data_IF_368660084543
#
_entry.id   IF_368660084543
#
_cell.length_a   1.000
_cell.length_b   1.000
_cell.length_c   1.000
_cell.angle_alpha   90.00
_cell.angle_beta   90.00
_cell.angle_gamma   90.00
#
_symmetry.space_group_name_H-M   'P 1'
#
loop_
_entity.id
_entity.type
_entity.pdbx_description
1 polymer ?
#
# COMPACT_ATOMS: atom_id res chain seq x y z
N UNK A 1 -44.86 62.60 -3.21
CA UNK A 1 -45.93 61.70 -2.33
C UNK A 1 -46.45 60.89 -3.07
N UNK A 2 -46.25 59.32 -2.65
CA UNK A 2 -46.09 58.78 -1.04
C UNK A 2 -44.96 57.46 -0.85
N UNK A 3 -44.28 57.91 0.27
CA UNK A 3 -43.88 56.78 1.07
C UNK A 3 -44.56 55.53 1.31
N UNK A 4 -44.53 54.24 1.01
CA UNK A 4 -44.29 53.58 2.15
C UNK A 4 -43.57 52.13 2.19
N UNK A 5 -42.60 52.27 3.12
CA UNK A 5 -42.00 51.43 3.61
C UNK A 5 -42.48 50.19 4.26
N UNK A 6 -42.04 49.34 4.59
CA UNK A 6 -41.77 47.81 5.24
C UNK A 6 -42.83 46.91 5.00
N UNK A 7 -42.25 44.88 4.87
CA UNK A 7 -42.48 44.64 5.96
C UNK A 7 -41.10 43.61 5.86
N UNK A 8 -40.61 43.72 6.99
CA UNK A 8 -39.51 43.03 7.09
C UNK A 8 -39.34 41.73 6.90
N UNK A 9 -38.46 41.18 6.62
CA UNK A 9 -38.10 39.47 7.07
C UNK A 9 -38.63 38.34 7.21
N UNK A 10 -38.64 37.13 5.91
CA UNK A 10 -38.34 36.12 6.53
C UNK A 10 -37.11 35.96 5.69
N UNK A 11 -35.84 36.15 6.07
CA UNK A 11 -34.42 35.58 5.93
C UNK A 11 -35.09 34.20 6.19
N UNK A 12 -35.10 32.93 5.32
CA UNK A 12 -34.90 31.86 5.26
C UNK A 12 -33.50 31.52 4.91
N UNK A 13 -32.83 32.07 6.32
CA UNK A 13 -31.48 31.73 6.62
C UNK A 13 -31.42 30.07 6.79
N UNK A 14 -31.18 29.43 5.27
CA UNK A 14 -30.65 27.77 5.40
C UNK A 14 -29.57 27.95 6.59
N UNK A 15 -30.06 27.24 7.67
CA UNK A 15 -29.14 26.90 8.41
C UNK A 15 -28.37 25.60 7.82
N UNK A 16 -27.44 26.15 7.72
CA UNK A 16 -26.26 25.59 7.43
C UNK A 16 -25.62 24.11 8.69
N UNK A 17 -26.64 23.59 8.68
CA UNK A 17 -26.64 22.73 9.90
C UNK A 17 -25.43 21.81 9.55
N UNK A 18 -24.42 22.36 10.31
CA UNK A 18 -22.48 21.77 10.30
C UNK A 18 -22.79 19.84 10.18
N UNK A 19 -23.42 19.50 10.47
CA UNK A 19 -23.18 18.50 10.30
C UNK A 19 -24.62 17.41 9.82
N UNK A 20 -24.43 17.44 8.26
CA UNK A 20 -25.43 16.26 7.88
C UNK A 20 -24.53 15.36 6.42
N UNK A 21 -24.54 13.87 6.94
CA UNK A 21 -23.67 13.10 6.61
C UNK A 21 -22.17 12.71 6.66
N UNK A 22 -22.22 11.12 6.39
CA UNK A 22 -20.60 10.82 6.16
C UNK A 22 -20.12 10.82 5.25
N UNK A 23 -20.63 12.19 4.05
CA UNK A 23 -19.72 12.35 2.71
C UNK A 23 -18.78 13.02 2.61
N UNK A 24 -19.04 14.12 3.56
CA UNK A 24 -17.51 15.15 3.65
C UNK A 24 -16.08 14.37 4.00
N UNK A 25 -16.28 13.15 4.88
CA UNK A 25 -15.27 12.52 5.10
C UNK A 25 -14.80 11.31 4.10
N UNK A 26 -15.81 10.67 3.30
CA UNK A 26 -15.64 10.16 2.49
C UNK A 26 -14.41 10.90 1.40
N UNK A 27 -15.27 12.22 0.98
CA UNK A 27 -14.65 12.69 -0.31
C UNK A 27 -13.26 13.43 0.40
N UNK A 28 -13.07 13.41 2.23
CA UNK A 28 -12.14 14.20 2.49
C UNK A 28 -10.57 13.21 2.25
N UNK A 29 -11.11 11.73 2.61
CA UNK A 29 -10.09 10.73 2.55
C UNK A 29 -10.25 10.24 0.76
N UNK A 30 -10.95 10.63 0.21
CA UNK A 30 -10.90 10.43 -1.50
C UNK A 30 -9.80 11.20 -1.96
N UNK A 31 -9.77 12.79 -1.61
CA UNK A 31 -9.16 13.70 -2.00
C UNK A 31 -7.35 13.68 -1.24
N UNK A 32 -7.71 12.99 -0.09
CA UNK A 32 -6.26 13.08 0.24
C UNK A 32 -5.37 11.85 -0.36
N UNK A 33 -6.41 10.87 -0.73
CA UNK A 33 -5.39 9.39 -1.36
C UNK A 33 -5.31 9.79 -2.99
N UNK A 34 -6.47 9.92 -3.64
CA UNK A 34 -6.40 10.33 -4.70
C UNK A 34 -6.02 11.85 -5.64
N UNK A 35 -6.04 13.09 -4.88
CA UNK A 35 -6.29 14.22 -4.74
C UNK A 35 -7.38 14.67 -5.85
N UNK A 36 -7.44 15.53 -6.27
CA UNK A 36 -8.58 15.96 -7.26
C UNK A 36 -8.48 15.85 -8.92
N UNK A 37 -7.45 15.71 -9.42
CA UNK A 37 -7.09 15.35 -10.77
C UNK A 37 -7.02 14.05 -10.88
N UNK A 38 -7.27 12.95 -11.97
CA UNK A 38 -6.92 12.00 -12.00
C UNK A 38 -5.86 12.38 -12.94
N UNK A 39 -4.56 11.23 -12.41
CA UNK A 39 -3.29 11.01 -13.65
C UNK A 39 -3.38 10.61 -14.67
N UNK A 40 -2.65 10.60 -15.69
CA UNK A 40 -2.64 9.51 -16.97
C UNK A 40 -2.75 8.33 -16.78
N UNK A 41 -2.89 7.45 -17.76
CA UNK A 41 -3.34 5.91 -17.71
C UNK A 41 -2.31 5.39 -17.32
N UNK A 42 -0.95 5.66 -17.88
CA UNK A 42 0.12 5.43 -17.62
C UNK A 42 0.24 5.20 -16.31
N UNK A 43 0.16 5.80 -15.41
CA UNK A 43 0.47 6.43 -13.64
C UNK A 43 -0.59 5.40 -12.95
N UNK A 44 -2.07 5.58 -13.42
CA UNK A 44 -3.15 4.37 -13.19
C UNK A 44 -2.94 3.36 -13.20
N UNK A 45 -2.29 2.60 -14.43
CA UNK A 45 -1.97 1.26 -14.80
C UNK A 45 -1.07 0.92 -13.61
N UNK A 46 0.13 1.87 -13.98
CA UNK A 46 1.34 1.53 -12.67
C UNK A 46 1.24 1.32 -11.34
N UNK A 47 0.24 2.13 -10.63
CA UNK A 47 -0.79 2.22 -9.48
C UNK A 47 -1.38 0.61 -9.13
N UNK A 48 -2.23 0.54 -10.04
CA UNK A 48 -3.40 -0.47 -9.67
C UNK A 48 -2.01 -1.55 -10.17
N UNK A 49 -1.24 -2.26 -10.92
CA UNK A 49 -0.79 -2.95 -10.48
C UNK A 49 0.13 -3.20 -9.47
N UNK A 50 0.86 -2.34 -9.08
CA UNK A 50 1.59 -2.06 -7.50
C UNK A 50 0.26 -1.98 -6.23
N UNK A 51 -0.56 -1.69 -6.30
CA UNK A 51 -1.86 -1.95 -5.52
C UNK A 51 -1.80 -3.03 -5.11
N UNK A 52 -2.02 -4.08 -5.85
CA UNK A 52 -2.38 -5.23 -5.95
C UNK A 52 -1.44 -6.45 -5.32
N UNK A 53 0.26 -6.06 -6.16
CA UNK A 53 1.02 -6.51 -5.45
C UNK A 53 1.22 -6.33 -3.70
N UNK A 54 0.65 -4.83 -3.59
CA UNK A 54 0.85 -4.49 -2.01
C UNK A 54 -0.07 -4.98 -1.42
N UNK A 55 -1.14 -5.10 -1.89
CA UNK A 55 -2.44 -5.63 -0.98
C UNK A 55 -2.00 -7.08 -0.79
N UNK A 56 -1.55 -8.31 -1.94
CA UNK A 56 -1.11 -9.51 -1.89
C UNK A 56 0.10 -9.68 -0.51
N UNK A 57 0.66 -8.54 -0.63
CA UNK A 57 2.01 -8.96 0.43
C UNK A 57 1.38 -7.95 1.82
N UNK A 58 0.61 -7.47 1.92
CA UNK A 58 0.03 -6.94 3.20
C UNK A 58 -0.99 -7.82 3.66
N UNK A 59 -1.58 -8.39 2.92
CA UNK A 59 -2.66 -9.51 3.21
C UNK A 59 -2.12 -10.47 3.95
N UNK A 60 -0.53 -11.06 3.46
CA UNK A 60 -0.05 -12.25 3.29
C UNK A 60 0.90 -11.92 4.50
N UNK A 61 1.51 -10.42 5.20
CA UNK A 61 1.92 -10.01 6.96
C UNK A 61 1.00 -10.20 7.67
N UNK A 62 -0.37 -9.72 7.30
CA UNK A 62 -1.57 -9.89 8.31
C UNK A 62 -1.56 -10.86 8.70
N UNK A 63 -1.90 -11.74 7.55
CA UNK A 63 -2.68 -13.22 7.96
C UNK A 63 -1.15 -14.04 8.84
N UNK A 64 -0.04 -13.68 8.62
CA UNK A 64 0.61 -14.51 8.67
C UNK A 64 1.44 -13.97 10.47
N UNK A 65 1.36 -12.77 10.96
CA UNK A 65 1.46 -12.35 12.38
C UNK A 65 0.28 -12.92 13.40
N UNK A 66 -0.89 -12.77 12.73
CA UNK A 66 -2.06 -12.94 13.75
C UNK A 66 -1.76 -14.54 13.86
N UNK A 67 -1.33 -15.33 12.85
CA UNK A 67 -2.06 -17.03 12.96
C UNK A 67 -0.81 -17.19 13.79
N UNK A 68 0.65 -16.79 13.80
CA UNK A 68 1.57 -16.97 14.91
C UNK A 68 1.10 -16.33 16.16
N UNK A 69 0.82 -15.28 16.22
CA UNK A 69 0.23 -14.54 17.29
C UNK A 69 -0.79 -16.10 18.50
N UNK A 70 -1.46 -16.20 17.77
CA UNK A 70 -2.93 -17.32 17.82
C UNK A 70 -2.60 -18.38 18.13
N UNK A 71 -1.76 -18.95 17.54
CA UNK A 71 -0.63 -20.09 17.68
C UNK A 71 -1.57 -21.23 18.18
N UNK A 72 -1.81 -20.99 19.43
CA UNK A 72 -2.14 -21.78 20.62
C UNK A 72 -4.07 -21.84 20.98
N UNK A 73 -4.26 -20.91 20.83
CA UNK A 73 -5.92 -21.20 20.22
C UNK A 73 -6.39 -21.65 18.95
N UNK A 74 -5.25 -21.83 17.94
CA UNK A 74 -5.09 -22.64 16.64
C UNK A 74 -4.93 -24.03 17.43
N UNK A 75 -4.59 -24.29 17.69
CA UNK A 75 -4.37 -25.62 18.35
C UNK A 75 -4.88 -26.55 19.29
N UNK A 76 -5.55 -25.43 20.16
CA UNK A 76 -7.03 -25.62 20.75
C UNK A 76 -8.29 -25.92 19.96
N UNK A 77 -8.72 -25.17 19.32
CA UNK A 77 -9.52 -25.27 18.37
C UNK A 77 -9.83 -26.47 17.05
N UNK A 78 -8.46 -26.19 16.89
CA UNK A 78 -8.37 -27.18 15.06
C UNK A 78 -7.45 -28.39 15.38
N UNK A 79 -7.08 -28.41 16.34
CA UNK A 79 -6.28 -29.45 16.91
C UNK A 79 -4.59 -29.69 15.71
N UNK A 80 -4.44 -27.93 15.29
CA UNK A 80 -3.26 -28.17 14.66
C UNK A 80 -1.88 -27.69 15.27
N UNK A 81 -1.23 -28.27 15.43
CA UNK A 81 0.18 -27.72 16.41
C UNK A 81 0.68 -27.26 15.24
N UNK A 82 0.60 -25.83 14.95
CA UNK A 82 0.99 -24.75 14.31
C UNK A 82 2.49 -24.07 14.85
N UNK A 83 2.58 -24.71 16.35
CA UNK A 83 4.19 -24.41 17.10
C UNK A 83 5.36 -25.59 16.67
N UNK A 84 4.56 -26.78 16.77
CA UNK A 84 5.60 -27.72 15.72
C UNK A 84 5.81 -27.94 14.63
N UNK A 85 5.35 -27.27 13.70
CA UNK A 85 5.11 -27.20 12.47
C UNK A 85 5.90 -26.45 11.98
N UNK A 86 6.17 -24.91 12.79
CA UNK A 86 6.88 -23.71 12.50
C UNK A 86 8.28 -24.48 12.56
N UNK A 87 8.03 -24.57 14.07
CA UNK A 87 10.00 -25.12 14.77
C UNK A 87 10.14 -26.30 14.12
N UNK A 88 10.01 -27.05 13.45
CA UNK A 88 10.92 -28.27 12.62
C UNK A 88 11.07 -27.54 11.72
N UNK A 89 10.20 -26.41 10.75
CA UNK A 89 10.91 -25.84 9.48
C UNK A 89 12.14 -25.02 10.21
N UNK A 90 11.84 -24.25 11.21
CA UNK A 90 13.19 -23.61 11.43
C UNK A 90 14.29 -24.38 11.99
N UNK A 91 14.22 -25.47 12.42
CA UNK A 91 15.59 -26.25 12.23
C UNK A 91 15.69 -26.67 11.15
N UNK A 92 15.03 -27.04 9.96
CA UNK A 92 15.31 -27.09 8.68
C UNK A 92 16.40 -26.24 8.13
N UNK A 93 15.83 -24.91 8.44
CA UNK A 93 16.36 -23.18 8.09
C UNK A 93 17.64 -23.17 8.74
N UNK A 94 18.47 -24.34 9.61
CA UNK A 94 19.55 -23.78 11.04
C UNK A 94 19.21 -23.27 11.73
N UNK A 95 17.82 -22.77 12.27
CA UNK A 95 17.29 -22.13 13.41
C UNK A 95 17.50 -22.79 14.81
N UNK A 96 17.75 -22.54 16.35
CA UNK A 96 16.98 -22.97 16.81
C UNK A 96 15.53 -23.09 16.81
N UNK A 97 14.80 -24.06 17.30
CA UNK A 97 13.53 -23.98 17.49
C UNK A 97 12.49 -22.90 17.65
N UNK A 98 13.01 -22.56 18.98
CA UNK A 98 11.72 -21.09 19.57
C UNK A 98 12.34 -20.00 18.60
N UNK A 99 13.35 -19.48 18.57
CA UNK A 99 14.17 -18.42 17.91
C UNK A 99 13.55 -18.16 16.40
N UNK A 100 13.52 -19.58 15.67
CA UNK A 100 12.80 -18.95 14.04
C UNK A 100 11.26 -18.53 14.77
N UNK A 101 9.98 -19.11 15.58
CA UNK A 101 9.08 -18.78 15.42
C UNK A 101 8.94 -16.96 15.99
N UNK A 102 9.62 -16.69 17.04
CA UNK A 102 9.56 -15.61 17.25
C UNK A 102 10.87 -14.11 16.50
N UNK A 103 11.21 -14.81 15.69
CA UNK A 103 12.05 -13.93 14.04
C UNK A 103 10.90 -13.87 13.10
N UNK A 104 10.13 -15.05 12.85
CA UNK A 104 9.12 -14.98 11.60
C UNK A 104 7.81 -13.98 12.40
N UNK A 105 7.45 -13.94 13.33
CA UNK A 105 6.66 -13.31 14.08
C UNK A 105 7.14 -11.66 13.97
N UNK A 106 8.38 -11.44 14.20
CA UNK A 106 8.67 -10.04 14.13
C UNK A 106 8.86 -9.63 12.60
N UNK A 107 9.21 -10.64 11.59
CA UNK A 107 8.92 -9.88 10.95
C UNK A 107 7.85 -9.75 9.22
N UNK A 108 7.15 -11.05 9.91
CA UNK A 108 5.79 -10.52 9.57
C UNK A 108 4.81 -9.04 10.27
N UNK A 109 5.18 -8.93 11.41
CA UNK A 109 4.99 -7.48 12.24
C UNK A 109 5.39 -6.30 11.79
N UNK A 110 6.77 -6.59 11.94
CA UNK A 110 7.64 -5.33 11.20
C UNK A 110 6.80 -5.12 9.33
N UNK A 111 7.00 -6.24 9.32
CA UNK A 111 6.51 -6.41 7.10
C UNK A 111 5.01 -5.84 7.35
N UNK A 112 4.22 -6.09 8.02
CA UNK A 112 2.86 -4.86 8.45
C UNK A 112 3.43 -3.45 7.93
N UNK A 113 4.17 -2.75 8.97
CA UNK A 113 4.52 -1.61 9.06
C UNK A 113 5.24 -1.18 7.89
N UNK A 114 6.13 -1.48 7.37
CA UNK A 114 6.91 -1.70 6.15
C UNK A 114 6.24 -1.67 4.73
N UNK A 115 4.69 -2.39 4.83
CA UNK A 115 3.61 -2.35 3.91
C UNK A 115 2.89 -1.41 3.88
N UNK A 116 3.01 -0.65 5.23
CA UNK A 116 2.01 0.83 5.02
C UNK A 116 2.57 1.73 4.83
N UNK A 117 4.17 1.85 4.74
CA UNK A 117 5.46 2.82 4.31
C UNK A 117 5.07 2.97 3.40
N UNK A 118 5.00 1.91 2.18
CA UNK A 118 4.88 1.31 1.06
C UNK A 118 3.46 2.18 0.49
N UNK A 119 2.50 1.87 1.29
CA UNK A 119 1.33 2.81 0.34
C UNK A 119 1.68 3.99 0.60
N UNK A 120 1.92 4.32 1.62
CA UNK A 120 1.94 6.11 1.23
C UNK A 120 2.91 6.31 -0.26
N UNK A 121 4.10 5.24 -0.26
CA UNK A 121 4.52 5.69 -1.45
C UNK A 121 3.57 5.61 -2.57
N UNK A 122 2.58 4.27 -3.05
CA UNK A 122 1.80 4.29 -3.62
C UNK A 122 0.31 5.51 -3.90
N UNK A 123 0.39 6.27 -2.96
CA UNK A 123 -0.61 7.58 -2.98
C UNK A 123 0.56 8.44 -3.38
N UNK A 124 1.57 8.75 -3.53
CA UNK A 124 2.45 9.85 -3.70
C UNK A 124 2.90 9.54 -5.15
N UNK A 125 3.21 8.25 -5.64
CA UNK A 125 3.06 7.45 -7.10
C UNK A 125 1.93 8.26 -7.91
N UNK A 126 0.57 8.19 -7.17
CA UNK A 126 -1.08 8.41 -7.78
C UNK A 126 -0.74 9.98 -7.95
N UNK A 127 -0.58 10.75 -6.80
CA UNK A 127 -0.11 12.43 -6.71
C UNK A 127 1.17 12.63 -7.92
N UNK A 128 1.86 11.64 -8.45
CA UNK A 128 2.80 12.23 -9.30
C UNK A 128 4.06 12.98 -8.61
N UNK A 129 4.34 12.64 -7.47
CA UNK A 129 5.20 13.16 -6.60
C UNK A 129 5.92 12.99 -6.09
N UNK A 130 7.75 13.11 -6.80
CA UNK A 130 9.23 12.25 -6.55
C UNK A 130 8.97 11.77 -6.09
N UNK A 131 9.03 11.93 -4.54
CA UNK A 131 9.46 11.02 -2.60
C UNK A 131 8.79 9.78 -3.47
N UNK A 132 7.68 9.75 -4.30
CA UNK A 132 7.12 8.23 -4.18
C UNK A 132 8.18 7.03 -4.52
N UNK A 133 9.41 7.14 -4.80
CA UNK A 133 10.24 6.54 -5.33
C UNK A 133 10.96 5.76 -3.87
N UNK A 134 10.98 6.59 -3.13
CA UNK A 134 12.01 6.33 -1.96
C UNK A 134 11.23 5.63 -1.35
N UNK A 135 9.86 5.86 -0.67
CA UNK A 135 9.17 5.02 -0.03
C UNK A 135 8.81 3.86 -0.35
N UNK A 136 8.31 3.76 -1.89
CA UNK A 136 8.68 2.07 -2.40
C UNK A 136 9.66 1.13 -2.37
N UNK A 137 11.01 2.12 -3.16
CA UNK A 137 12.01 1.10 -3.71
C UNK A 137 12.98 0.89 -2.26
N UNK A 138 12.70 2.05 -1.21
CA UNK A 138 13.28 1.96 0.26
C UNK A 138 12.53 0.98 1.22
N UNK A 139 11.15 1.02 1.01
CA UNK A 139 10.47 0.05 1.74
C UNK A 139 10.64 -1.44 0.87
N UNK A 140 11.00 -1.91 -0.30
CA UNK A 140 11.27 -2.93 -0.67
C UNK A 140 12.51 -3.57 -0.34
N UNK A 141 13.16 -2.66 -1.14
CA UNK A 141 14.95 -3.27 0.04
C UNK A 141 14.73 -3.27 1.42
N UNK A 142 14.17 -2.62 2.40
CA UNK A 142 14.04 -2.74 3.86
C UNK A 142 13.44 -4.23 4.21
N UNK A 143 12.24 -4.61 3.09
CA UNK A 143 11.60 -5.67 3.37
C UNK A 143 12.38 -6.97 2.95
N UNK A 144 13.04 -6.79 1.77
CA UNK A 144 14.18 -8.09 1.75
C UNK A 144 15.20 -8.24 2.39
N UNK A 145 15.49 -6.95 2.89
CA UNK A 145 16.80 -6.83 4.16
C UNK A 145 16.50 -7.65 5.49
N UNK A 146 15.50 -7.61 5.61
CA UNK A 146 14.77 -8.29 6.75
C UNK A 146 14.68 -9.51 6.62
N UNK A 147 14.15 -10.41 5.41
CA UNK A 147 14.11 -11.33 4.80
C UNK A 147 15.28 -12.36 5.03
N UNK A 148 16.10 -11.71 4.18
CA UNK A 148 17.25 -12.23 3.94
C UNK A 148 18.30 -12.17 5.08
N UNK A 149 18.73 -10.87 6.08
CA UNK A 149 19.34 -10.87 7.06
C UNK A 149 18.92 -11.06 8.52
N UNK A 150 17.77 -10.64 8.48
CA UNK A 150 16.96 -11.30 10.34
C UNK A 150 16.16 -12.58 10.21
N UNK A 151 15.93 -13.35 9.20
CA UNK A 151 15.74 -14.46 8.98
C UNK A 151 16.92 -15.52 8.64
N UNK A 152 17.11 -15.45 6.93
CA UNK A 152 18.26 -15.95 6.82
C UNK A 152 18.17 -16.35 5.32
N UNK A 153 19.51 -16.00 4.62
CA UNK A 153 19.69 -15.88 3.34
C UNK A 153 18.94 -17.73 2.87
N UNK A 154 18.84 -18.83 3.32
CA UNK A 154 18.43 -19.82 3.51
C UNK A 154 16.81 -19.96 3.11
N UNK A 155 16.29 -18.88 4.15
CA UNK A 155 14.60 -18.58 3.95
C UNK A 155 14.11 -17.79 3.09
N UNK A 156 15.35 -16.81 2.36
CA UNK A 156 14.69 -16.22 1.26
C UNK A 156 15.27 -17.02 -0.25
N UNK A 157 16.03 -17.98 0.43
CA UNK A 157 16.42 -19.20 -1.37
C UNK A 157 14.70 -20.15 -1.02
N UNK A 158 14.65 -20.58 -0.12
CA UNK A 158 14.18 -22.10 -0.20
C UNK A 158 12.10 -21.61 0.08
N UNK A 159 12.00 -20.61 0.93
CA UNK A 159 10.79 -20.64 1.50
C UNK A 159 10.35 -19.26 1.18
N UNK A 160 10.89 -18.02 0.60
CA UNK A 160 10.27 -17.61 0.10
C UNK A 160 9.86 -17.74 -1.42
N UNK A 161 8.31 -17.71 -1.63
CA UNK A 161 8.06 -18.32 -3.08
C UNK A 161 8.64 -17.42 -4.35
N UNK A 162 8.72 -18.08 -5.65
CA UNK A 162 8.66 -17.48 -6.78
C UNK A 162 8.03 -16.05 -7.31
N UNK A 163 6.64 -16.19 -6.78
CA UNK A 163 5.34 -15.47 -6.79
C UNK A 163 6.42 -14.19 -6.44
N UNK A 164 6.21 -14.19 -4.77
CA UNK A 164 6.99 -13.01 -4.30
C UNK A 164 8.16 -12.38 -4.88
N UNK A 165 9.25 -12.94 -5.45
CA UNK A 165 10.51 -12.31 -6.06
C UNK A 165 9.90 -12.12 -7.23
N UNK A 166 9.20 -12.70 -8.21
CA UNK A 166 8.75 -11.53 -9.26
C UNK A 166 8.05 -10.63 -9.12
N UNK A 167 6.96 -10.53 -8.34
CA UNK A 167 6.24 -9.35 -8.09
C UNK A 167 7.08 -8.27 -7.18
N UNK A 168 7.99 -8.38 -6.34
CA UNK A 168 8.67 -7.64 -5.87
C UNK A 168 9.48 -7.05 -6.61
N UNK A 169 10.32 -7.68 -8.06
CA UNK A 169 10.67 -7.47 -9.17
C UNK A 169 9.68 -6.51 -9.98
N UNK A 170 8.68 -6.82 -10.33
CA UNK A 170 7.79 -6.21 -11.22
C UNK A 170 7.83 -4.52 -9.96
N UNK A 171 7.55 -4.82 -8.98
CA UNK A 171 6.72 -3.36 -8.02
C UNK A 171 8.10 -2.22 -8.57
N UNK A 172 9.66 -3.03 -8.21
CA UNK A 172 10.94 -1.94 -8.89
C UNK A 172 10.83 -1.35 -9.96
N UNK A 173 10.58 -2.64 -10.85
CA UNK A 173 11.11 -2.00 -11.95
C UNK A 173 9.64 -1.35 -12.79
N UNK A 174 8.42 -1.45 -12.68
CA UNK A 174 7.83 -0.25 -13.24
C UNK A 174 7.57 1.20 -12.05
N UNK A 175 8.42 1.29 -10.73
CA UNK A 175 8.70 2.12 -10.09
C UNK A 175 9.48 3.23 -10.36
N UNK A 176 10.81 2.18 -11.40
CA UNK A 176 11.76 2.86 -11.96
C UNK A 176 11.36 3.63 -13.07
N UNK A 177 10.60 2.60 -14.05
CA UNK A 177 10.12 2.89 -15.76
C UNK A 177 9.47 4.15 -15.37
N UNK A 178 8.27 4.17 -14.49
CA UNK A 178 7.59 5.48 -13.84
C UNK A 178 8.21 6.55 -13.71
N UNK A 179 9.37 6.33 -12.84
CA UNK A 179 10.99 7.06 -12.48
C UNK A 179 11.37 8.14 -13.14
N UNK A 180 11.17 7.40 -14.04
CA UNK A 180 12.34 7.66 -15.70
C UNK A 180 11.03 8.98 -16.88
N UNK A 181 10.09 8.14 -16.82
CA UNK A 181 9.11 8.77 -17.57
C UNK A 181 8.28 10.02 -16.73
N UNK A 182 8.26 10.46 -15.54
CA UNK A 182 7.92 11.70 -14.97
C UNK A 182 9.28 12.74 -15.02
N UNK A 183 10.41 11.93 -14.87
CA UNK A 183 11.59 12.85 -15.19
C UNK A 183 11.10 13.20 -16.72
N UNK A 184 11.17 12.79 -17.52
CA UNK A 184 11.09 13.05 -19.13
C UNK A 184 9.50 14.29 -19.34
N UNK A 185 8.51 14.13 -18.33
CA UNK A 185 7.13 14.90 -18.80
C UNK A 185 7.75 16.02 -17.91
N UNK A 186 8.27 16.15 -16.85
CA UNK A 186 8.65 17.45 -16.41
C UNK A 186 9.79 18.65 -17.28
N UNK A 187 10.33 17.58 -18.12
CA UNK A 187 11.80 18.50 -18.78
C UNK A 187 10.93 18.96 -20.26
N UNK A 188 9.56 19.48 -20.33
CA UNK A 188 8.74 18.68 -21.14
C UNK A 188 8.46 18.16 -22.40
N UNK A 189 8.91 16.86 -22.77
CA UNK A 189 8.55 15.75 -23.22
C UNK A 189 7.27 15.32 -23.08
N UNK A 190 6.49 15.16 -24.33
CA UNK A 190 5.36 14.67 -24.31
C UNK A 190 5.42 12.99 -23.94
N UNK A 191 4.67 12.28 -22.78
CA UNK A 191 4.73 10.43 -22.68
C UNK A 191 3.17 10.69 -23.43
N UNK A 192 3.43 10.36 -24.61
CA UNK A 192 2.16 9.62 -25.32
C UNK A 192 2.07 8.00 -25.08
N UNK A 193 1.93 7.01 -24.20
CA UNK A 193 2.31 6.23 -24.84
C UNK A 193 0.95 5.06 -25.67
N UNK A 194 -0.11 5.71 -25.69
CA UNK A 194 -1.17 5.10 -25.54
C UNK A 194 -2.14 5.68 -26.97
N UNK A 195 -1.08 6.81 -27.64
CA UNK A 195 -1.89 7.68 -28.46
C UNK A 195 -2.63 8.99 -27.67
N UNK A 196 -1.74 10.20 -28.54
CA UNK A 196 -2.77 11.22 -27.81
C UNK A 196 -4.57 11.01 -27.91
N UNK A 197 -4.92 10.74 -26.93
CA UNK A 197 -6.76 11.16 -27.31
C UNK A 197 -7.31 12.31 -28.26
N UNK A 198 -7.63 12.07 -29.53
CA UNK A 198 -7.34 12.99 -30.37
C UNK A 198 -8.14 13.95 -29.84
N UNK A 199 -8.31 15.75 -30.11
CA UNK A 199 -8.42 16.38 -29.56
C UNK A 199 -9.88 16.40 -30.16
N UNK A 200 -11.25 15.67 -29.89
CA UNK A 200 -12.68 15.86 -30.72
C UNK A 200 -12.72 17.75 -29.78
N UNK A 201 -12.91 18.30 -31.32
CA UNK A 201 -13.26 19.91 -31.37
C UNK A 201 -14.45 19.91 -31.37
#
# INVERSE_FOLDING_TARGET
MDNTYSEHTAEANEKKTKFQSPKPILVRLRNLIFGKRKPDIFTRLTFYINLVIWLSFMLWNLIGYIAISSRKMITEIKGIEVEKIIAARGVELGFEPMDFISRLNVVHGVGVLCWGVIFFGLILLYRKRRQFVYFIIGGVVFYLGLNIFYLSFQFFREDTTSFDKIALLVMVLSTIIHSFLMKNERRGGSISFFGDEDEED
#
